data_IF_573522257245
#
_entry.id   IF_573522257245
#
_cell.length_a   1.000
_cell.length_b   1.000
_cell.length_c   1.000
_cell.angle_alpha   90.00
_cell.angle_beta   90.00
_cell.angle_gamma   90.00
#
_symmetry.space_group_name_H-M   'P 1'
#
loop_
_entity.id
_entity.type
_entity.pdbx_description
1 polymer ?
#
# COMPACT_ATOMS: atom_id res chain seq x y z
N UNK A 1 4.33 -30.06 18.21
CA UNK A 1 3.79 -28.65 18.08
C UNK A 1 4.19 -27.92 18.85
N UNK A 2 4.66 -26.73 17.94
CA UNK A 2 5.63 -25.16 18.49
C UNK A 2 5.31 -24.47 17.28
N UNK A 3 4.42 -23.04 17.82
CA UNK A 3 3.89 -22.59 17.00
C UNK A 3 5.00 -21.28 16.26
N UNK A 4 4.82 -21.34 15.14
CA UNK A 4 5.83 -20.19 14.24
C UNK A 4 6.73 -19.99 14.80
N UNK A 5 8.17 -20.45 14.52
CA UNK A 5 9.28 -19.39 14.67
C UNK A 5 9.15 -18.66 12.99
N UNK A 6 8.63 -17.40 13.09
CA UNK A 6 9.11 -17.05 11.90
C UNK A 6 10.82 -16.88 11.19
N UNK A 7 11.68 -17.04 10.41
CA UNK A 7 12.70 -16.89 10.24
C UNK A 7 12.83 -15.09 10.21
N UNK A 8 14.59 -14.74 10.81
CA UNK A 8 14.82 -13.73 11.07
C UNK A 8 15.28 -13.02 9.45
N UNK A 9 15.08 -11.68 9.70
CA UNK A 9 15.60 -10.55 8.28
C UNK A 9 16.88 -10.39 8.44
N UNK A 10 17.96 -10.38 7.77
CA UNK A 10 18.76 -9.88 7.80
C UNK A 10 19.31 -8.73 6.99
N UNK A 11 19.80 -7.59 6.88
CA UNK A 11 20.24 -6.36 6.11
C UNK A 11 19.61 -5.53 5.90
N UNK A 12 20.46 -3.68 5.78
CA UNK A 12 22.52 -3.75 5.86
C UNK A 12 22.59 -3.24 7.12
N UNK A 13 23.31 -3.23 7.96
CA UNK A 13 24.29 -3.34 9.19
C UNK A 13 23.20 -2.89 10.60
N UNK A 14 22.91 -4.01 11.16
CA UNK A 14 22.21 -3.64 12.52
C UNK A 14 21.67 -2.60 13.23
N UNK A 15 20.68 -2.28 12.94
CA UNK A 15 19.75 -1.45 14.14
C UNK A 15 19.64 -2.32 15.43
N UNK A 16 20.44 -2.15 16.03
CA UNK A 16 20.09 -2.51 17.66
C UNK A 16 19.09 -1.80 18.40
N UNK A 17 18.36 -2.41 19.20
CA UNK A 17 17.65 -1.74 20.03
C UNK A 17 17.61 -0.35 20.64
N UNK A 18 16.55 0.28 19.44
CA UNK A 18 15.58 1.36 19.93
C UNK A 18 14.24 1.09 18.69
N UNK A 19 13.22 0.58 19.47
CA UNK A 19 12.21 1.07 19.44
C UNK A 19 11.87 2.54 20.00
N UNK A 20 12.89 3.77 19.42
CA UNK A 20 12.96 5.01 19.68
C UNK A 20 11.10 5.68 19.88
N UNK A 21 10.72 5.85 21.17
CA UNK A 21 9.31 6.56 21.27
C UNK A 21 8.98 8.23 20.40
N UNK A 22 9.88 7.93 18.85
CA UNK A 22 9.54 8.76 18.04
C UNK A 22 9.45 8.22 16.76
N UNK A 23 9.35 6.92 16.57
CA UNK A 23 8.57 6.14 14.97
C UNK A 23 7.45 7.19 14.56
N UNK A 24 7.46 7.93 13.61
CA UNK A 24 6.48 8.20 12.85
C UNK A 24 5.73 7.32 12.56
N UNK A 25 3.95 7.90 12.51
CA UNK A 25 2.83 7.27 11.60
C UNK A 25 3.19 6.24 10.12
N UNK A 26 4.29 7.50 9.25
CA UNK A 26 4.70 7.57 8.10
C UNK A 26 5.51 6.15 8.17
N UNK A 27 7.02 6.20 8.85
CA UNK A 27 7.44 5.15 8.95
C UNK A 27 6.83 3.72 9.42
N UNK A 28 6.31 3.52 10.24
CA UNK A 28 5.20 2.51 10.73
C UNK A 28 4.35 1.96 9.93
N UNK A 29 4.22 2.55 8.92
CA UNK A 29 3.22 2.34 7.74
C UNK A 29 3.68 2.39 6.26
N UNK A 30 5.01 2.74 5.69
CA UNK A 30 5.70 2.68 4.99
C UNK A 30 6.47 1.45 5.30
N UNK A 31 6.81 0.75 6.59
CA UNK A 31 7.64 -0.44 6.66
C UNK A 31 6.12 -1.64 6.49
N UNK A 32 4.96 -1.44 6.90
CA UNK A 32 4.04 -2.27 6.61
C UNK A 32 4.04 -2.34 5.03
N UNK A 33 3.85 -1.46 4.52
CA UNK A 33 3.02 -1.81 3.16
C UNK A 33 4.56 -2.16 2.35
N UNK A 34 5.66 -1.89 2.85
CA UNK A 34 6.49 -2.73 1.99
C UNK A 34 6.63 -4.36 2.32
N UNK A 35 7.09 -4.45 3.47
CA UNK A 35 6.79 -6.09 4.16
C UNK A 35 6.07 -6.52 3.47
N UNK A 36 4.64 -6.04 3.14
CA UNK A 36 4.06 -6.99 2.45
C UNK A 36 3.33 -6.69 1.18
N UNK A 37 4.64 -5.76 0.63
CA UNK A 37 4.35 -6.25 -1.06
C UNK A 37 3.05 -5.23 -1.45
N UNK A 38 2.69 -4.40 -0.78
CA UNK A 38 1.84 -3.31 -1.13
C UNK A 38 2.45 -2.03 -2.37
N UNK A 39 1.74 -1.52 -2.77
CA UNK A 39 2.53 -0.58 -3.35
C UNK A 39 2.08 1.04 -2.97
N UNK A 40 1.25 1.28 -2.48
CA UNK A 40 0.41 1.99 -1.79
C UNK A 40 -0.44 2.25 -1.49
N UNK A 41 -1.72 3.21 -0.70
CA UNK A 41 -2.99 3.56 0.11
C UNK A 41 -4.11 3.69 -0.83
N UNK A 42 -5.45 3.56 -0.54
CA UNK A 42 -6.46 3.59 -1.47
C UNK A 42 -7.71 3.83 -0.34
N UNK A 43 -8.49 4.53 -0.71
CA UNK A 43 -9.57 5.59 -0.35
C UNK A 43 -10.88 4.92 -0.81
N UNK A 44 -11.99 3.55 -0.90
CA UNK A 44 -12.79 3.69 -1.52
C UNK A 44 -13.96 4.86 -1.16
N UNK A 45 -13.63 5.31 -0.24
CA UNK A 45 -15.11 6.29 0.01
C UNK A 45 -14.16 7.74 -0.15
N UNK A 46 -13.16 8.38 -0.49
CA UNK A 46 -12.78 9.67 -0.88
C UNK A 46 -12.42 9.27 -2.45
N UNK A 47 -12.24 8.43 -2.84
CA UNK A 47 -11.35 8.26 -4.23
C UNK A 47 -9.96 9.07 -4.19
N UNK A 48 -9.65 9.11 -3.34
CA UNK A 48 -7.79 9.50 -3.31
C UNK A 48 -6.90 7.95 -3.36
N UNK A 49 -5.97 8.05 -3.51
CA UNK A 49 -5.01 7.04 -3.41
C UNK A 49 -3.58 7.82 -3.51
N UNK A 50 -2.31 7.03 -2.67
CA UNK A 50 -1.02 7.43 -2.41
C UNK A 50 -0.09 6.83 -2.20
N UNK A 51 1.08 6.76 -3.30
CA UNK A 51 1.78 5.29 -3.47
C UNK A 51 3.08 5.45 -1.80
N UNK A 52 3.48 4.77 -1.95
CA UNK A 52 4.77 4.54 -1.07
C UNK A 52 5.44 5.98 -0.56
N UNK A 53 6.02 6.14 -1.72
CA UNK A 53 7.06 7.31 -1.58
C UNK A 53 6.39 8.37 -1.65
N UNK A 54 4.81 8.73 -1.77
CA UNK A 54 4.30 10.38 -1.64
C UNK A 54 3.33 9.79 -0.43
N UNK A 55 3.55 8.93 0.38
CA UNK A 55 2.41 9.10 1.46
C UNK A 55 2.52 9.91 2.21
N UNK A 56 1.80 10.70 2.53
CA UNK A 56 1.74 12.21 2.83
C UNK A 56 0.41 12.23 3.81
N UNK A 57 1.04 12.06 5.89
CA UNK A 57 -0.84 13.27 5.79
C UNK A 57 -1.27 13.66 5.65
N UNK A 58 -2.61 13.11 5.03
CA UNK A 58 -3.31 13.62 4.26
C UNK A 58 -4.51 14.27 5.95
N UNK A 59 -5.08 15.26 5.59
CA UNK A 59 -5.98 16.04 6.75
C UNK A 59 -7.20 15.55 6.34
N UNK A 60 -7.58 14.39 5.77
CA UNK A 60 -9.23 13.64 4.90
C UNK A 60 -9.72 12.90 6.34
N UNK A 61 -11.04 13.32 7.00
CA UNK A 61 -11.25 12.75 7.34
C UNK A 61 -11.76 10.98 7.17
N UNK A 62 -11.59 10.96 6.13
CA UNK A 62 -11.77 9.35 5.04
C UNK A 62 -10.25 8.47 5.43
N UNK A 63 -9.13 9.05 5.90
CA UNK A 63 -7.88 8.30 6.56
C UNK A 63 -8.48 7.29 7.24
N UNK A 64 -8.92 7.03 8.65
CA UNK A 64 -9.62 5.80 8.63
C UNK A 64 -10.08 4.50 7.48
N UNK A 65 -10.26 5.07 7.01
CA UNK A 65 -10.94 4.08 5.41
C UNK A 65 -9.78 3.45 4.34
N UNK A 66 -8.58 4.18 5.11
CA UNK A 66 -7.73 3.88 4.00
C UNK A 66 -6.99 2.23 4.08
N UNK A 67 -7.27 1.73 2.63
CA UNK A 67 -6.80 0.55 2.53
C UNK A 67 -5.80 0.11 1.79
N UNK A 68 -4.84 -0.99 2.12
CA UNK A 68 -3.63 -1.08 1.29
C UNK A 68 -3.90 -1.29 -0.18
N UNK A 69 -2.83 -1.00 -1.08
CA UNK A 69 -3.39 -1.31 -2.02
C UNK A 69 -2.28 -2.07 -3.25
N UNK A 70 -2.77 -2.10 -4.60
CA UNK A 70 -1.56 -2.78 -5.74
C UNK A 70 -1.80 -1.58 -6.67
N UNK A 71 -0.54 -1.16 -7.22
CA UNK A 71 -0.40 -0.67 -8.48
C UNK A 71 -0.99 -1.67 -9.65
N UNK A 72 -1.97 -1.15 -10.11
CA UNK A 72 -2.06 -1.59 -11.61
C UNK A 72 -2.41 -0.95 -13.00
N UNK A 73 -2.48 -1.45 -14.07
CA UNK A 73 -2.55 -0.75 -15.26
C UNK A 73 -3.58 -0.30 -15.23
N UNK A 74 -3.65 0.68 -15.76
CA UNK A 74 -5.34 1.41 -16.11
C UNK A 74 -6.14 0.96 -17.12
N UNK A 75 -7.18 0.45 -16.71
CA UNK A 75 -8.02 -0.51 -17.93
C UNK A 75 -8.78 0.77 -17.99
N UNK A 76 -9.03 1.12 -20.09
CA UNK A 76 -9.17 2.59 -20.26
C UNK A 76 -11.06 1.92 -19.88
N UNK A 77 -11.58 1.31 -19.52
CA UNK A 77 -12.99 0.89 -19.75
C UNK A 77 -13.41 1.40 -18.31
N UNK A 78 -12.64 1.26 -17.02
CA UNK A 78 -12.84 1.69 -15.90
C UNK A 78 -12.39 2.93 -15.32
N UNK A 79 -11.81 3.87 -16.43
CA UNK A 79 -10.93 5.20 -15.85
C UNK A 79 -11.46 6.28 -16.39
N UNK A 80 -11.93 7.07 -14.80
CA UNK A 80 -12.55 8.08 -14.96
C UNK A 80 -11.69 9.24 -16.04
N UNK A 81 -10.86 9.39 -16.79
CA UNK A 81 -9.95 10.04 -17.47
C UNK A 81 -9.58 9.70 -19.08
N UNK A 82 -10.69 8.46 -19.07
CA UNK A 82 -11.15 8.14 -20.84
C UNK A 82 -9.66 7.14 -20.89
N UNK A 83 -8.79 6.09 -20.26
CA UNK A 83 -7.83 5.88 -20.43
C UNK A 83 -6.30 6.48 -20.14
N UNK A 84 -6.47 8.06 -20.13
CA UNK A 84 -5.01 9.19 -19.73
C UNK A 84 -4.72 9.01 -18.82
N UNK A 85 -4.81 8.21 -18.15
CA UNK A 85 -4.43 7.83 -16.52
C UNK A 85 -2.67 6.96 -16.40
N UNK A 86 -1.89 6.70 -15.78
CA UNK A 86 -0.19 5.85 -16.32
C UNK A 86 -1.09 4.37 -15.61
N UNK A 87 -1.56 4.90 -14.40
CA UNK A 87 -1.98 3.64 -13.19
C UNK A 87 -3.21 4.07 -12.52
N UNK A 88 -3.71 3.09 -12.05
CA UNK A 88 -4.54 3.00 -10.92
C UNK A 88 -4.16 2.57 -9.38
N UNK A 89 -4.49 2.94 -8.11
CA UNK A 89 -4.15 1.53 -7.02
C UNK A 89 -5.12 1.34 -6.59
N UNK A 90 -5.24 0.15 -6.67
CA UNK A 90 -6.70 -1.02 -6.50
C UNK A 90 -6.48 -1.54 -5.27
N UNK A 91 -7.44 -1.64 -4.34
CA UNK A 91 -7.47 -2.09 -2.96
C UNK A 91 -7.61 -3.73 -3.15
N UNK A 92 -6.23 -3.69 -2.15
CA UNK A 92 -6.35 -5.44 -1.73
C UNK A 92 -7.46 -6.20 -1.08
N UNK A 93 -8.34 -5.54 -0.74
CA UNK A 93 -9.64 -6.46 -0.32
C UNK A 93 -10.55 -7.17 -1.35
N UNK A 94 -10.08 -6.18 -2.49
CA UNK A 94 -11.33 -6.20 -4.08
C UNK A 94 -10.21 -6.90 -4.55
N UNK A 95 -8.89 -7.07 -5.13
CA UNK A 95 -7.88 -7.38 -5.92
C UNK A 95 -6.42 -7.98 -5.42
N UNK A 96 -5.91 -8.68 -6.70
CA UNK A 96 -4.85 -9.59 -6.06
C UNK A 96 -4.01 -8.62 -6.81
N UNK A 97 -2.60 -8.74 -6.75
CA UNK A 97 -1.79 -8.18 -7.33
C UNK A 97 -1.15 -8.25 -8.38
N UNK A 98 -1.91 -9.77 -9.06
CA UNK A 98 -1.92 -10.20 -10.09
C UNK A 98 -2.52 -9.66 -10.71
N UNK A 99 -4.22 -9.42 -10.67
CA UNK A 99 -5.58 -8.56 -11.08
C UNK A 99 -4.83 -7.18 -11.23
N UNK A 100 -4.04 -6.35 -10.40
CA UNK A 100 -3.79 -5.23 -10.52
C UNK A 100 -2.81 -5.22 -11.95
N UNK A 101 -1.97 -6.32 -11.99
CA UNK A 101 -1.02 -5.97 -12.83
C UNK A 101 -1.54 -6.56 -14.51
N UNK A 102 -2.93 -7.24 -14.80
CA UNK A 102 -3.41 -7.35 -15.34
C UNK A 102 -4.51 -6.05 -16.34
N UNK A 103 -4.60 -4.92 -15.34
CA UNK A 103 -5.20 -4.08 -15.64
C UNK A 103 -6.89 -4.31 -15.27
N UNK A 104 -7.50 -3.65 -13.81
CA UNK A 104 -8.73 -4.57 -13.07
C UNK A 104 -10.01 -4.72 -14.44
N UNK A 105 -10.51 -5.79 -14.62
CA UNK A 105 -11.40 -6.83 -13.30
C UNK A 105 -11.27 -7.98 -13.71
N UNK A 106 -11.43 -9.08 -12.93
CA UNK A 106 -12.30 -10.04 -13.04
C UNK A 106 -14.06 -9.62 -13.33
#
# INVERSE_FOLDING_TARGET
>A
MDPFVFPRIPDDNDVEEVITRNISVYRIVKKHLIQRGFDGLVSSDSGCSCLIEDLMPCSSEAVISCEPGYRGRCNPDDCCLDGDCEYHIYSANHFSRSDAERGGRT
#
